data_IF_335117127990
#
_entry.id   IF_335117127990
#
_cell.length_a   1.000
_cell.length_b   1.000
_cell.length_c   1.000
_cell.angle_alpha   90.00
_cell.angle_beta   90.00
_cell.angle_gamma   90.00
#
_symmetry.space_group_name_H-M   'P 1'
#
loop_
_entity.id
_entity.type
_entity.pdbx_description
1 polymer ?
#
# COMPACT_ATOMS: atom_id res chain seq x y z
N UNK A 1 53.12 -5.40 -53.48
CA UNK A 1 52.80 -6.15 -52.37
C UNK A 1 52.11 -5.44 -51.89
N UNK A 2 50.83 -5.53 -51.61
CA UNK A 2 49.66 -6.61 -51.07
C UNK A 2 50.74 -6.86 -49.28
N UNK A 3 49.78 -6.43 -48.41
CA UNK A 3 49.46 -7.23 -46.81
C UNK A 3 48.87 -6.01 -46.05
N UNK A 4 47.93 -5.96 -45.22
CA UNK A 4 46.96 -6.58 -44.81
C UNK A 4 46.56 -6.01 -43.43
N UNK A 5 45.04 -5.32 -42.95
CA UNK A 5 44.27 -5.87 -41.74
C UNK A 5 45.11 -5.08 -40.37
N UNK A 6 44.15 -4.69 -39.53
CA UNK A 6 43.12 -4.85 -38.83
C UNK A 6 42.48 -3.57 -37.78
N UNK A 7 41.09 -3.73 -38.40
CA UNK A 7 40.16 -3.04 -37.24
C UNK A 7 39.69 -3.60 -36.08
N UNK A 8 39.33 -3.08 -35.32
CA UNK A 8 38.30 -3.39 -34.30
C UNK A 8 37.46 -2.30 -34.12
N UNK A 9 36.21 -2.87 -34.90
CA UNK A 9 35.09 -2.42 -34.13
C UNK A 9 34.22 -2.36 -32.65
N UNK A 10 33.96 -1.44 -31.45
CA UNK A 10 33.56 -1.49 -30.41
C UNK A 10 32.17 -0.24 -30.09
N UNK A 11 31.04 -0.50 -31.00
CA UNK A 11 30.05 -0.82 -30.50
C UNK A 11 29.69 -0.86 -29.45
N UNK A 12 28.86 0.35 -28.60
CA UNK A 12 27.87 0.28 -28.20
C UNK A 12 28.06 0.38 -26.59
N UNK A 13 26.80 1.63 -25.77
CA UNK A 13 26.21 1.10 -24.78
C UNK A 13 25.60 2.42 -24.88
N UNK A 14 23.89 2.64 -24.87
CA UNK A 14 22.79 3.68 -24.72
C UNK A 14 22.92 3.08 -23.29
N UNK A 15 23.50 3.88 -22.21
CA UNK A 15 22.42 3.90 -21.16
C UNK A 15 21.09 4.70 -21.02
N UNK A 16 20.03 3.50 -21.30
CA UNK A 16 19.01 4.08 -21.17
C UNK A 16 18.93 3.62 -19.22
N UNK A 17 18.55 4.81 -18.44
CA UNK A 17 17.80 4.71 -17.47
C UNK A 17 16.95 4.48 -17.24
N UNK A 18 16.51 3.11 -17.52
CA UNK A 18 15.01 2.07 -17.19
C UNK A 18 15.17 2.36 -15.04
N UNK A 19 14.56 2.99 -15.53
CA UNK A 19 14.07 2.89 -13.82
C UNK A 19 13.55 1.63 -13.17
N UNK A 20 14.79 0.65 -12.62
CA UNK A 20 14.13 -0.28 -12.32
C UNK A 20 13.84 -0.40 -11.27
N UNK A 21 12.13 -0.70 -11.35
CA UNK A 21 11.55 -1.04 -10.26
C UNK A 21 12.06 -2.00 -9.24
N UNK A 22 12.06 -2.02 -8.23
CA UNK A 22 12.31 -2.46 -6.76
C UNK A 22 11.18 -3.27 -6.67
N UNK A 23 11.03 -4.27 -7.73
CA UNK A 23 10.14 -5.47 -7.77
C UNK A 23 10.98 -6.92 -7.00
N UNK A 24 11.35 -6.39 -6.09
CA UNK A 24 11.71 -7.30 -5.10
C UNK A 24 10.76 -8.57 -4.48
N UNK A 25 10.72 -9.48 -4.49
CA UNK A 25 10.08 -10.52 -4.37
C UNK A 25 10.48 -11.29 -2.88
N UNK A 26 9.86 -10.14 -2.00
CA UNK A 26 9.99 -10.27 -0.49
C UNK A 26 9.29 -11.18 0.13
N UNK A 27 9.82 -12.55 0.21
CA UNK A 27 8.61 -13.54 1.17
C UNK A 27 9.21 -13.62 2.16
N UNK A 28 9.08 -13.07 2.55
CA UNK A 28 9.48 -12.55 4.35
C UNK A 28 8.04 -12.73 5.02
N UNK A 29 7.29 -13.51 5.78
CA UNK A 29 5.74 -13.25 6.43
C UNK A 29 6.71 -12.09 7.66
N UNK A 30 6.27 -10.94 7.51
CA UNK A 30 6.02 -10.36 9.68
C UNK A 30 4.50 -11.06 10.39
N UNK A 31 5.68 -11.42 11.49
CA UNK A 31 5.20 -11.87 11.90
C UNK A 31 3.85 -11.56 13.15
N UNK A 32 2.69 -12.00 13.23
CA UNK A 32 1.28 -11.31 13.66
C UNK A 32 1.26 -11.19 14.75
N UNK A 33 2.47 -11.43 15.54
CA UNK A 33 1.83 -11.18 17.34
C UNK A 33 2.69 -9.59 17.76
N UNK A 34 3.02 -8.65 16.98
CA UNK A 34 3.61 -6.86 17.06
C UNK A 34 2.34 -6.18 16.98
N UNK A 35 1.55 -6.47 15.97
CA UNK A 35 0.47 -5.38 15.97
C UNK A 35 -0.45 -5.77 17.05
N UNK A 36 -1.02 -6.74 17.83
CA UNK A 36 -2.35 -7.04 18.39
C UNK A 36 -1.87 -6.67 19.77
N UNK A 37 -0.44 -6.46 20.21
CA UNK A 37 -0.06 -6.09 21.66
C UNK A 37 -0.24 -4.66 22.45
N UNK A 38 -0.93 -3.81 21.61
CA UNK A 38 -1.63 -2.68 22.62
C UNK A 38 -2.90 -1.92 22.17
N UNK A 39 -3.63 -2.52 22.58
CA UNK A 39 -5.34 -2.21 22.59
C UNK A 39 -5.85 -2.33 23.92
N UNK A 40 -5.12 -2.17 25.00
CA UNK A 40 -5.85 -1.95 26.63
C UNK A 40 -4.70 -1.12 26.68
N UNK A 41 -5.70 0.31 27.69
CA UNK A 41 -5.79 0.78 28.59
C UNK A 41 -5.89 2.31 28.85
N UNK A 42 -6.96 2.45 28.83
CA UNK A 42 -7.59 3.94 29.23
C UNK A 42 -6.49 6.07 28.93
N UNK A 43 -7.27 6.55 27.83
CA UNK A 43 -7.91 7.75 28.25
C UNK A 43 -9.04 8.43 27.52
N UNK A 44 -10.13 9.15 27.97
CA UNK A 44 -11.03 9.51 27.76
C UNK A 44 -10.78 10.71 26.87
N UNK A 45 -10.79 11.44 25.72
CA UNK A 45 -11.55 12.20 25.07
C UNK A 45 -12.78 12.02 24.74
N UNK A 46 -14.18 12.42 25.09
CA UNK A 46 -15.09 12.33 24.78
C UNK A 46 -15.11 13.10 23.19
N UNK A 47 -15.09 12.41 22.07
CA UNK A 47 -15.50 12.84 20.74
C UNK A 47 -17.29 11.97 20.89
N UNK A 48 -17.79 13.27 20.62
CA UNK A 48 -19.43 12.81 20.55
C UNK A 48 -19.68 12.46 18.99
N UNK A 49 -19.55 11.53 18.25
CA UNK A 49 -20.14 10.94 17.11
C UNK A 49 -20.26 9.53 16.79
N UNK A 50 -21.74 9.95 16.66
CA UNK A 50 -22.62 9.27 16.37
C UNK A 50 -21.86 7.87 15.42
N UNK A 51 -21.67 7.01 15.24
CA UNK A 51 -21.79 6.06 14.70
C UNK A 51 -22.41 4.48 15.76
N UNK A 52 -23.18 4.12 14.71
CA UNK A 52 -23.46 2.99 15.50
C UNK A 52 -22.80 1.76 15.99
N UNK A 53 -23.39 0.97 17.31
CA UNK A 53 -22.79 -0.01 17.10
C UNK A 53 -23.04 -1.16 15.77
N UNK A 54 -21.96 -1.54 15.00
CA UNK A 54 -22.06 -2.64 13.95
C UNK A 54 -22.09 -3.94 14.49
N UNK A 55 -22.80 -4.44 15.16
CA UNK A 55 -22.95 -6.05 15.15
C UNK A 55 -22.65 -6.14 13.17
N UNK A 56 -22.05 -7.82 12.66
CA UNK A 56 -21.81 -7.78 11.73
C UNK A 56 -21.45 -7.72 10.50
N UNK A 57 -20.16 -8.01 9.87
CA UNK A 57 -20.20 -7.56 8.16
C UNK A 57 -19.37 -6.41 8.20
N UNK A 58 -17.74 -6.76 7.35
CA UNK A 58 -17.12 -5.41 6.92
C UNK A 58 -17.52 -4.94 5.68
N UNK A 59 -17.99 -3.76 6.35
CA UNK A 59 -18.93 -2.25 5.46
C UNK A 59 -18.32 -1.78 4.59
N UNK A 60 -18.19 -2.39 3.05
CA UNK A 60 -17.53 -1.43 2.10
C UNK A 60 -18.41 -0.18 1.97
N UNK A 61 -17.98 0.96 2.72
CA UNK A 61 -17.95 2.34 2.42
C UNK A 61 -17.68 2.84 0.87
N UNK A 62 -18.69 3.45 0.14
CA UNK A 62 -18.52 4.44 -1.24
C UNK A 62 -17.04 4.96 -0.81
N UNK A 63 -16.49 5.03 -1.90
CA UNK A 63 -15.03 5.61 -2.44
C UNK A 63 -15.90 7.31 -2.03
N UNK A 64 -15.25 8.22 -1.09
CA UNK A 64 -15.14 9.79 -1.11
C UNK A 64 -14.89 10.24 -2.26
N UNK A 65 -15.94 11.09 -2.60
CA UNK A 65 -16.52 11.92 -3.86
C UNK A 65 -14.87 12.53 -4.33
N UNK A 66 -13.93 12.95 -3.04
CA UNK A 66 -12.31 13.46 -3.31
C UNK A 66 -11.61 12.18 -4.08
N UNK A 67 -11.90 10.76 -3.84
CA UNK A 67 -10.96 10.06 -4.37
C UNK A 67 -11.10 9.89 -5.62
N UNK A 68 -12.77 9.81 -5.85
CA UNK A 68 -13.44 9.31 -6.95
C UNK A 68 -13.03 10.10 -8.15
N UNK A 69 -13.14 12.01 -7.74
CA UNK A 69 -12.16 12.34 -8.54
C UNK A 69 -10.39 12.21 -8.74
N UNK A 70 -10.15 12.15 -8.11
CA UNK A 70 -8.73 11.80 -8.30
C UNK A 70 -8.53 10.47 -9.10
N UNK A 71 -8.97 9.37 -8.88
CA UNK A 71 -9.06 8.51 -9.38
C UNK A 71 -8.94 8.72 -11.11
N UNK A 72 -10.54 9.32 -11.31
CA UNK A 72 -10.93 9.83 -12.78
C UNK A 72 -9.92 10.83 -13.47
N UNK A 73 -9.16 11.51 -12.26
CA UNK A 73 -8.29 12.55 -13.24
C UNK A 73 -7.03 11.70 -13.49
N UNK A 74 -6.49 11.28 -12.85
CA UNK A 74 -4.85 10.25 -13.12
C UNK A 74 -5.02 9.18 -13.29
N UNK A 75 -5.75 8.32 -12.79
CA UNK A 75 -5.87 6.96 -13.67
C UNK A 75 -7.71 6.84 -14.18
N UNK A 76 -7.99 7.29 -15.37
CA UNK A 76 -9.16 7.04 -16.30
C UNK A 76 -9.26 5.77 -16.62
N UNK A 77 -8.54 5.13 -16.90
CA UNK A 77 -8.44 3.69 -17.59
C UNK A 77 -8.30 2.62 -15.98
N UNK A 78 -8.47 2.98 -15.20
CA UNK A 78 -8.00 1.67 -14.13
C UNK A 78 -9.82 1.53 -13.43
N UNK A 79 -10.04 1.00 -13.05
CA UNK A 79 -11.31 0.45 -12.10
C UNK A 79 -11.00 0.31 -10.75
N UNK A 80 -12.10 0.68 -9.51
CA UNK A 80 -11.57 0.33 -8.15
C UNK A 80 -11.58 -1.14 -8.29
N UNK A 81 -10.49 -1.43 -7.18
CA UNK A 81 -10.59 -3.37 -7.00
C UNK A 81 -12.09 -3.93 -6.53
N UNK A 82 -12.38 -5.29 -6.42
CA UNK A 82 -13.27 -6.07 -5.98
C UNK A 82 -12.45 -7.28 -5.50
N UNK A 83 -12.67 -7.00 -4.05
CA UNK A 83 -12.23 -8.49 -3.14
C UNK A 83 -13.23 -9.28 -3.54
N UNK A 84 -12.33 -10.49 -2.99
CA UNK A 84 -13.21 -12.09 -2.95
C UNK A 84 -13.66 -12.42 -1.71
N UNK A 85 -14.44 -13.04 -1.33
CA UNK A 85 -15.56 -13.25 -0.47
C UNK A 85 -14.61 -14.07 0.89
N UNK A 86 -13.87 -14.76 0.68
CA UNK A 86 -12.37 -14.92 1.43
C UNK A 86 -11.85 -13.80 1.79
N UNK A 87 -11.39 -13.20 1.41
CA UNK A 87 -10.49 -11.64 1.76
C UNK A 87 -11.73 -10.90 2.57
N UNK A 88 -13.01 -10.84 2.07
CA UNK A 88 -14.15 -10.14 2.98
C UNK A 88 -14.42 -10.29 3.85
N UNK A 89 -14.24 -11.94 4.11
CA UNK A 89 -14.34 -12.53 5.38
C UNK A 89 -13.58 -12.72 6.45
N UNK A 90 -12.08 -12.50 5.99
CA UNK A 90 -10.81 -12.57 7.00
C UNK A 90 -11.01 -11.55 8.49
N UNK A 91 -11.75 -12.23 9.08
CA UNK A 91 -11.94 -11.34 10.53
C UNK A 91 -10.60 -10.86 11.10
N UNK A 92 -9.68 -11.69 10.83
CA UNK A 92 -8.35 -11.40 11.76
C UNK A 92 -8.12 -9.51 11.30
N UNK A 93 -8.43 -9.46 10.56
CA UNK A 93 -8.18 -7.62 9.61
C UNK A 93 -8.51 -6.59 10.49
N UNK A 94 -10.10 -6.76 11.00
CA UNK A 94 -10.95 -5.74 11.75
C UNK A 94 -10.44 -4.68 10.68
N UNK A 95 -11.07 -4.34 9.67
CA UNK A 95 -10.76 -3.19 8.75
C UNK A 95 -12.27 -2.25 8.68
N UNK A 96 -11.91 -0.72 8.79
CA UNK A 96 -12.96 -0.23 8.45
C UNK A 96 -13.48 -0.33 7.13
N UNK A 97 -12.45 0.24 5.82
CA UNK A 97 -12.72 0.00 4.74
C UNK A 97 -11.65 -0.70 4.07
N UNK A 98 -11.75 -2.17 3.74
CA UNK A 98 -10.37 -2.92 2.69
C UNK A 98 -9.98 -2.52 1.93
N UNK A 99 -10.29 -1.30 1.10
CA UNK A 99 -10.66 -1.24 -0.33
C UNK A 99 -9.16 0.43 0.05
N UNK A 100 -10.11 1.28 0.54
CA UNK A 100 -9.21 2.33 0.51
C UNK A 100 -8.85 2.87 1.80
N UNK A 101 -7.68 3.48 2.40
CA UNK A 101 -7.83 4.04 3.88
C UNK A 101 -7.51 5.51 3.75
N UNK A 102 -7.63 5.94 4.95
CA UNK A 102 -7.46 7.66 4.99
C UNK A 102 -6.26 8.32 6.17
N UNK A 103 -5.20 8.54 5.89
CA UNK A 103 -4.89 8.45 7.41
C UNK A 103 -3.42 10.04 6.69
N UNK A 104 -2.59 10.29 7.43
CA UNK A 104 -1.42 11.18 7.69
C UNK A 104 -0.53 10.01 6.89
N UNK A 105 0.16 10.14 5.68
CA UNK A 105 1.05 9.07 5.22
C UNK A 105 2.44 9.51 4.64
N UNK A 106 2.12 11.07 4.64
CA UNK A 106 3.17 12.29 4.50
C UNK A 106 3.64 12.93 6.08
N UNK A 107 3.10 13.40 6.76
CA UNK A 107 3.19 13.58 7.85
C UNK A 107 2.78 15.34 7.89
N UNK A 108 2.11 15.51 6.92
CA UNK A 108 1.94 17.15 6.71
C UNK A 108 0.71 17.93 7.38
N UNK A 109 0.09 17.08 8.07
CA UNK A 109 -1.23 17.02 8.82
C UNK A 109 -2.27 17.51 8.15
N UNK A 110 -2.24 16.86 6.27
CA UNK A 110 -3.40 17.08 5.45
C UNK A 110 -3.92 15.65 5.76
N UNK A 111 -5.12 14.74 5.59
CA UNK A 111 -4.93 13.42 5.11
C UNK A 111 -4.65 13.12 4.07
N UNK A 112 -4.28 12.18 4.07
CA UNK A 112 -3.88 11.49 2.06
C UNK A 112 -4.93 10.28 2.14
N UNK A 113 -4.56 9.52 0.99
CA UNK A 113 -5.59 8.49 0.53
C UNK A 113 -4.78 7.52 0.01
N UNK A 114 -5.02 5.83 0.74
CA UNK A 114 -4.64 4.81 -0.48
C UNK A 114 -5.76 4.11 -0.94
N UNK A 115 -5.74 3.53 -1.84
CA UNK A 115 -6.71 2.53 -2.84
C UNK A 115 -6.50 1.54 -3.27
N UNK A 116 -6.87 0.40 -3.88
CA UNK A 116 -6.31 -0.68 -4.15
C UNK A 116 -7.35 -0.46 -5.86
N UNK A 117 -6.77 -0.54 -6.86
CA UNK A 117 -7.51 -0.47 -8.47
C UNK A 117 -7.14 -1.62 -9.20
N UNK A 118 -8.00 -2.25 -9.77
CA UNK A 118 -7.48 -3.62 -11.03
C UNK A 118 -6.89 -2.46 -12.64
N UNK A 119 -5.65 -2.68 -12.63
CA UNK A 119 -4.82 -2.07 -13.31
C UNK A 119 -4.30 -3.25 -14.45
N UNK A 120 -5.03 -3.49 -15.93
CA UNK A 120 -4.34 -4.59 -16.66
C UNK A 120 -4.87 -5.73 -15.96
N UNK A 121 -3.67 -6.69 -15.32
CA UNK A 121 -3.63 -7.93 -14.58
C UNK A 121 -3.60 -7.83 -13.12
N UNK A 122 -3.41 -6.63 -12.71
CA UNK A 122 -3.00 -6.52 -11.18
C UNK A 122 -3.51 -5.59 -10.57
N UNK A 123 -3.34 -5.87 -9.16
CA UNK A 123 -4.10 -5.42 -8.11
C UNK A 123 -3.07 -4.23 -7.80
N UNK A 124 -3.14 -2.65 -8.24
CA UNK A 124 -2.28 -1.26 -7.66
C UNK A 124 -2.65 -0.90 -6.66
N UNK A 125 -1.80 -0.44 -5.56
CA UNK A 125 -1.99 -0.14 -4.35
C UNK A 125 -1.49 1.52 -4.48
N UNK A 126 -2.32 2.54 -4.74
CA UNK A 126 -2.01 3.78 -4.83
C UNK A 126 -2.45 4.76 -3.73
N UNK A 127 -1.58 5.91 -3.81
CA UNK A 127 -1.59 6.62 -2.64
C UNK A 127 -1.49 7.87 -3.23
N UNK A 128 -2.36 8.67 -2.74
CA UNK A 128 -2.55 10.31 -3.40
C UNK A 128 -2.30 10.98 -2.29
N UNK A 129 -1.36 11.83 -2.00
CA UNK A 129 -0.73 12.43 -1.41
C UNK A 129 -0.97 13.90 -1.28
N UNK A 130 -1.10 15.07 -0.54
CA UNK A 130 -1.17 15.84 -0.36
C UNK A 130 -2.17 16.66 -1.71
N UNK A 131 -3.68 15.76 -1.70
CA UNK A 131 -4.48 16.19 -2.37
C UNK A 131 -5.36 17.24 -2.46
N UNK A 132 -4.97 18.20 -1.18
CA UNK A 132 -5.59 19.47 -1.17
C UNK A 132 -5.37 21.05 -2.02
N UNK A 133 -3.90 20.78 -1.76
CA UNK A 133 -3.10 21.57 -2.64
C UNK A 133 -2.39 21.02 -3.56
N UNK A 134 -1.38 20.14 -3.66
CA UNK A 134 -0.77 19.80 -5.25
C UNK A 134 -1.18 17.86 -5.21
N UNK A 135 -2.09 17.36 -5.23
CA UNK A 135 -2.13 16.02 -5.58
C UNK A 135 -0.97 15.20 -6.14
N UNK A 136 0.28 14.50 -5.18
CA UNK A 136 0.77 13.59 -5.97
C UNK A 136 0.27 12.12 -5.78
N UNK A 137 0.35 11.48 -6.76
CA UNK A 137 0.02 9.76 -6.71
C UNK A 137 1.39 9.22 -6.37
N UNK A 138 1.28 8.78 -5.67
CA UNK A 138 2.81 7.73 -5.97
C UNK A 138 2.03 5.89 -5.53
N UNK A 139 2.49 5.00 -6.32
CA UNK A 139 2.40 3.65 -6.12
C UNK A 139 2.96 3.27 -4.86
N UNK A 140 2.34 2.31 -4.40
CA UNK A 140 2.64 1.94 -2.84
C UNK A 140 2.87 0.42 -3.05
N UNK A 141 2.56 -0.32 -3.83
CA UNK A 141 2.76 -1.54 -4.28
C UNK A 141 1.56 -2.20 -5.51
N UNK A 142 2.47 -3.37 -6.19
CA UNK A 142 1.51 -4.01 -7.03
C UNK A 142 1.36 -5.77 -6.70
N UNK A 143 0.38 -6.28 -6.70
CA UNK A 143 0.30 -7.65 -6.47
C UNK A 143 -0.50 -8.32 -7.84
N UNK A 144 -0.41 -9.20 -8.33
CA UNK A 144 -1.38 -10.21 -9.20
C UNK A 144 -2.38 -9.86 -9.01
N UNK A 145 -3.54 -10.01 -9.75
CA UNK A 145 -5.18 -10.21 -9.45
C UNK A 145 -5.28 -11.93 -9.09
N UNK A 146 -6.59 -11.90 -8.52
CA UNK A 146 -6.78 -13.20 -8.41
C UNK A 146 -7.83 -13.52 -9.49
N UNK A 147 -7.77 -14.54 -10.27
CA UNK A 147 -8.50 -15.09 -11.65
C UNK A 147 -9.66 -15.63 -11.19
N UNK A 148 -11.35 -15.66 -10.92
CA UNK A 148 -11.69 -16.45 -10.40
C UNK A 148 -13.34 -16.39 -11.23
N UNK A 149 -13.75 -17.19 -12.34
CA UNK A 149 -14.51 -16.92 -13.10
C UNK A 149 -14.50 -16.26 -14.33
N UNK A 150 -13.90 -16.10 -14.71
CA UNK A 150 -13.36 -14.59 -15.83
C UNK A 150 -13.18 -13.59 -14.97
N UNK A 151 -13.83 -13.37 -13.71
CA UNK A 151 -12.81 -11.62 -12.82
C UNK A 151 -11.85 -11.77 -12.49
N UNK A 152 -11.62 -10.75 -12.27
CA UNK A 152 -9.94 -10.47 -11.36
C UNK A 152 -10.35 -9.96 -10.13
N UNK A 153 -9.97 -10.03 -9.03
CA UNK A 153 -10.32 -9.79 -7.87
C UNK A 153 -8.89 -9.16 -6.54
N UNK A 154 -8.89 -8.47 -6.72
CA UNK A 154 -8.19 -8.48 -5.04
C UNK A 154 -8.16 -9.60 -3.79
N UNK A 155 -7.29 -10.34 -3.26
CA UNK A 155 -7.44 -10.91 -1.99
C UNK A 155 -6.83 -10.35 -1.00
N UNK A 156 -6.45 -8.87 -1.35
CA UNK A 156 -6.07 -7.69 -0.31
C UNK A 156 -6.45 -7.28 0.64
N UNK A 157 -6.90 -6.86 1.69
CA UNK A 157 -7.05 -5.75 2.28
C UNK A 157 -6.16 -4.85 3.05
N UNK A 158 -6.60 -3.34 2.83
CA UNK A 158 -5.96 -2.31 3.25
C UNK A 158 -6.37 -1.76 4.80
N UNK A 159 -5.16 -1.81 5.73
CA UNK A 159 -5.29 -1.36 7.57
C UNK A 159 -4.36 -0.36 7.65
N UNK A 160 -4.68 1.07 8.23
CA UNK A 160 -3.84 1.75 8.68
C UNK A 160 -3.32 1.44 9.83
N UNK A 161 -1.69 1.77 9.56
CA UNK A 161 -1.01 1.75 11.12
C UNK A 161 -0.43 3.05 11.24
N UNK A 162 -1.29 3.37 12.41
CA UNK A 162 -1.11 4.80 13.02
C UNK A 162 0.57 5.04 12.90
N UNK A 163 0.74 6.22 13.12
CA UNK A 163 1.74 6.76 13.36
C UNK A 163 2.00 6.38 14.89
N UNK A 164 2.98 6.54 15.69
CA UNK A 164 3.39 5.85 16.87
C UNK A 164 3.09 4.28 17.16
N UNK A 165 2.36 3.73 15.76
CA UNK A 165 2.51 2.34 16.35
C UNK A 165 3.57 1.49 16.22
N UNK A 166 4.03 0.45 17.41
CA UNK A 166 5.14 0.03 17.81
C UNK A 166 5.48 -0.89 16.82
N UNK A 167 6.30 -1.15 16.12
CA UNK A 167 6.88 -1.96 14.65
C UNK A 167 8.45 -2.35 14.93
N UNK A 168 8.35 -3.43 14.53
CA UNK A 168 9.49 -4.44 14.34
C UNK A 168 10.50 -4.23 13.19
N UNK A 169 11.32 -2.91 13.04
CA UNK A 169 12.42 -3.64 12.03
C UNK A 169 13.27 -4.58 12.21
N UNK A 170 12.93 -5.77 11.17
CA UNK A 170 13.43 -7.00 11.10
C UNK A 170 15.28 -6.83 10.66
N UNK A 171 15.71 -5.72 10.10
CA UNK A 171 17.09 -5.62 9.97
C UNK A 171 18.02 -5.47 10.80
N UNK A 172 17.27 -4.44 12.25
CA UNK A 172 17.93 -3.86 13.08
C UNK A 172 17.80 -4.44 14.54
N UNK A 173 16.50 -5.69 14.09
CA UNK A 173 15.74 -6.25 15.09
C UNK A 173 15.40 -5.39 16.70
N UNK A 174 15.24 -4.06 16.23
CA UNK A 174 14.57 -3.41 17.10
C UNK A 174 13.31 -2.85 16.55
N UNK A 175 12.64 -2.30 17.86
CA UNK A 175 11.17 -1.50 18.03
C UNK A 175 11.17 -0.31 17.70
N UNK A 176 10.69 0.32 17.05
CA UNK A 176 10.33 1.32 16.54
C UNK A 176 9.25 2.14 16.38
N UNK A 177 9.12 3.03 16.73
CA UNK A 177 7.27 3.90 16.47
C UNK A 177 7.39 4.20 15.29
N UNK A 178 6.44 3.87 14.30
CA UNK A 178 6.10 4.86 13.15
C UNK A 178 5.94 6.96 13.23
N UNK A 179 6.92 7.28 12.33
CA UNK A 179 6.74 8.65 12.05
C UNK A 179 6.16 8.84 11.37
N UNK A 180 5.11 8.26 10.98
CA UNK A 180 3.88 8.79 9.71
C UNK A 180 2.91 7.59 10.04
N UNK A 181 1.66 8.04 9.33
CA UNK A 181 0.81 6.72 8.98
C UNK A 181 1.40 5.90 8.03
N UNK A 182 1.21 4.47 8.10
CA UNK A 182 1.75 3.36 7.57
C UNK A 182 0.30 3.32 6.72
N UNK A 183 0.66 2.03 5.95
CA UNK A 183 -0.18 1.32 4.78
C UNK A 183 -0.21 -0.61 4.82
N UNK A 184 -1.02 -1.22 5.79
CA UNK A 184 -0.73 -2.35 6.07
C UNK A 184 -1.46 -2.92 4.51
N UNK A 185 -0.72 -3.81 3.77
CA UNK A 185 -1.44 -4.82 3.20
C UNK A 185 -1.41 -5.85 3.87
N UNK A 186 -3.11 -6.71 3.50
CA UNK A 186 -2.72 -7.87 4.33
C UNK A 186 -3.06 -8.40 3.26
N UNK A 187 -2.66 -10.19 3.48
CA UNK A 187 -3.31 -11.36 2.80
C UNK A 187 -3.26 -12.30 3.79
N UNK A 188 -4.76 -12.85 3.67
CA UNK A 188 -4.67 -14.11 4.50
C UNK A 188 -4.12 -14.19 5.83
N UNK A 189 -3.03 -14.79 6.06
CA UNK A 189 -1.84 -14.87 7.28
C UNK A 189 -0.45 -14.01 7.22
N UNK A 190 -0.35 -12.95 6.43
CA UNK A 190 0.71 -12.20 5.91
C UNK A 190 0.30 -10.50 5.92
N UNK A 191 0.77 -9.58 6.48
CA UNK A 191 1.11 -8.21 6.41
C UNK A 191 2.30 -7.82 5.94
N UNK A 192 2.30 -6.85 5.16
CA UNK A 192 3.41 -6.08 4.45
C UNK A 192 2.63 -4.65 4.78
N UNK A 193 3.46 -4.10 5.92
CA UNK A 193 3.58 -2.99 6.49
C UNK A 193 4.37 -1.36 5.24
N UNK A 194 4.09 -0.89 4.66
CA UNK A 194 4.55 0.28 3.57
C UNK A 194 4.40 1.30 4.68
N UNK A 195 5.05 2.25 4.38
CA UNK A 195 6.07 3.29 4.79
C UNK A 195 6.68 4.68 4.09
N UNK A 196 5.71 5.44 4.15
CA UNK A 196 6.69 6.57 2.97
C UNK A 196 7.74 6.89 3.22
N UNK A 197 9.11 7.14 2.82
CA UNK A 197 10.51 7.18 2.70
C UNK A 197 10.95 7.75 1.58
N UNK A 198 11.54 9.21 1.76
CA UNK A 198 12.11 9.61 0.55
C UNK A 198 11.18 10.08 -0.67
N UNK A 199 9.82 10.48 -0.59
CA UNK A 199 9.16 10.44 -1.58
C UNK A 199 8.83 8.70 -1.97
N UNK A 200 8.91 7.88 -1.44
CA UNK A 200 7.97 6.34 -2.25
C UNK A 200 7.67 5.52 -1.22
N UNK A 201 6.45 4.82 -1.23
CA UNK A 201 6.66 3.80 -0.08
C UNK A 201 7.61 2.67 -0.37
N UNK A 202 8.47 2.07 0.84
CA UNK A 202 9.49 1.04 1.03
C UNK A 202 8.67 0.33 2.35
N UNK A 203 8.47 -1.39 1.89
CA UNK A 203 8.28 -1.85 2.92
C UNK A 203 8.97 -2.14 4.17
N UNK A 204 8.72 -2.16 5.34
CA UNK A 204 8.94 -1.47 6.74
C UNK A 204 10.02 -2.42 6.93
N UNK A 205 10.01 -3.91 6.59
CA UNK A 205 11.17 -4.78 6.53
C UNK A 205 12.21 -4.65 5.60
N UNK A 206 12.13 -4.25 4.80
CA UNK A 206 12.95 -3.50 3.28
C UNK A 206 13.95 -2.43 4.15
N UNK A 207 13.92 -1.66 4.81
CA UNK A 207 14.40 -0.62 5.59
C UNK A 207 15.63 -0.92 5.84
N UNK A 208 16.87 0.13 5.19
CA UNK A 208 18.22 0.26 5.27
C UNK A 208 18.85 0.68 6.79
#
# INVERSE_FOLDING_TARGET
MKLYVIAPAILVALASCGSDSADGNYNRAASEELIEAQVDTDTKATIDSIAQVAEEGTILHPLPDTLTRLLQQRQPKTEVATLTDQAMANKTAQVGNPLYLRGNLNGNSTPDYAVQVLQNDSIHILAFLDYTRKPQEVKVAAYPAEQLNGNRYSTFQLKLAPQDSLVRNPRRQQLTNLKTDGISVLEDNRTTLYVLQNGRFIPFDAQE
#
